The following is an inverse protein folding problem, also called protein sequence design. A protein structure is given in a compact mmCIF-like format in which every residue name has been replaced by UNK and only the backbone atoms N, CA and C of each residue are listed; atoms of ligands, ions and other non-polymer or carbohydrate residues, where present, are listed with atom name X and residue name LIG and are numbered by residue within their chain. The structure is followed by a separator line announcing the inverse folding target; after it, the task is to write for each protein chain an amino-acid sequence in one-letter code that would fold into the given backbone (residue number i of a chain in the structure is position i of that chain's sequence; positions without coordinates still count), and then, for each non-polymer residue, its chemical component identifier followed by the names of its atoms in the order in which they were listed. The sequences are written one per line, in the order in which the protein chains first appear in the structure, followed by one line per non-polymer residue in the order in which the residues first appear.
data_IF_508933421089
#
_entry.id   IF_508933421089
#
_cell.length_a   1.000
_cell.length_b   1.000
_cell.length_c   1.000
_cell.angle_alpha   90.00
_cell.angle_beta   90.00
_cell.angle_gamma   90.00
#
_symmetry.space_group_name_H-M   'P 1'
#
loop_
_entity.id
_entity.type
_entity.pdbx_description
1 polymer ?
#
# COMPACT_ATOMS: atom_id res chain seq x y z
N UNK A 1 -14.24 -4.07 11.89
CA UNK A 1 -13.73 -4.14 11.28
C UNK A 1 -12.74 -5.16 10.42
N UNK A 2 -13.47 -5.48 9.73
CA UNK A 2 -12.69 -6.69 8.51
C UNK A 2 -12.49 -5.70 7.20
N UNK A 3 -10.98 -6.06 6.97
CA UNK A 3 -9.89 -5.36 5.82
C UNK A 3 -9.13 -6.64 5.52
N UNK A 4 -9.52 -6.83 3.77
CA UNK A 4 -8.57 -7.97 3.05
C UNK A 4 -7.42 -6.89 2.39
N UNK A 5 -6.31 -7.64 2.12
CA UNK A 5 -5.25 -7.04 1.49
C UNK A 5 -4.53 -7.81 0.31
N UNK A 6 -4.04 -7.33 -0.32
CA UNK A 6 -2.71 -7.94 -1.73
C UNK A 6 -2.31 -7.11 -1.93
N UNK A 7 -0.68 -7.66 -1.86
CA UNK A 7 0.66 -7.05 -2.44
C UNK A 7 1.11 -8.08 -3.95
N UNK A 8 0.96 -6.90 -5.20
CA UNK A 8 1.24 -7.25 -6.12
C UNK A 8 2.83 -6.78 -7.08
N UNK A 9 3.63 -7.19 -7.02
CA UNK A 9 3.88 -8.57 -6.53
C UNK A 9 4.28 -8.58 -5.66
N UNK A 10 3.86 -9.68 -4.46
CA UNK A 10 3.86 -10.15 -2.78
C UNK A 10 5.45 -9.95 -2.70
N UNK A 11 6.57 -9.42 -3.30
CA UNK A 11 7.79 -9.31 -3.20
C UNK A 11 8.88 -8.96 -4.00
N UNK A 12 9.13 -7.88 -4.13
CA UNK A 12 10.14 -7.58 -5.08
C UNK A 12 11.30 -7.21 -4.73
N UNK A 13 12.73 -6.92 -5.57
CA UNK A 13 13.86 -7.00 -5.21
C UNK A 13 14.68 -5.43 -5.87
N UNK A 14 15.32 -4.66 -4.95
CA UNK A 14 15.74 -3.13 -6.13
C UNK A 14 17.22 -3.27 -5.49
N UNK A 15 17.79 -2.97 -6.60
CA UNK A 15 19.32 -2.38 -6.51
C UNK A 15 19.44 -0.95 -5.93
N UNK A 16 20.55 -1.25 -5.23
CA UNK A 16 21.09 0.27 -4.81
C UNK A 16 21.00 1.44 -5.75
N UNK A 17 20.48 2.90 -5.73
CA UNK A 17 20.25 3.44 -6.72
C UNK A 17 19.18 3.38 -7.46
N UNK A 18 18.32 2.24 -7.29
CA UNK A 18 17.49 2.10 -8.77
C UNK A 18 16.20 2.31 -7.44
N UNK A 19 15.11 1.92 -8.86
CA UNK A 19 13.59 2.15 -8.09
C UNK A 19 12.66 0.61 -8.46
N UNK A 20 11.71 0.57 -7.31
CA UNK A 20 10.71 -0.42 -8.20
C UNK A 20 9.19 0.25 -7.44
N UNK A 21 8.28 -0.48 -8.01
CA UNK A 21 7.17 0.27 -7.51
C UNK A 21 6.19 -1.61 -7.30
N UNK A 22 5.07 -1.08 -6.54
CA UNK A 22 4.48 -2.68 -5.78
C UNK A 22 2.99 -1.83 -5.90
N UNK A 23 2.01 -2.96 -5.91
CA UNK A 23 0.37 -2.33 -5.76
C UNK A 23 0.04 -2.62 -4.61
N UNK A 24 -0.33 -2.17 -3.75
CA UNK A 24 -1.49 -2.78 -2.58
C UNK A 24 -2.74 -2.78 -3.02
N UNK A 25 -3.26 -3.63 -2.96
CA UNK A 25 -4.84 -3.83 -3.03
C UNK A 25 -5.62 -3.81 -1.57
N UNK A 26 -6.40 -2.92 -1.18
CA UNK A 26 -7.16 -3.00 -0.05
C UNK A 26 -8.32 -3.09 -0.02
N UNK A 27 -9.31 -4.23 0.74
CA UNK A 27 -11.17 -4.33 0.15
C UNK A 27 -11.30 -4.14 1.46
N UNK A 28 -12.58 -3.24 1.72
CA UNK A 28 -13.23 -3.25 2.64
C UNK A 28 -14.53 -4.39 2.74
N UNK A 29 -14.39 -5.21 3.55
CA UNK A 29 -14.97 -6.48 3.50
C UNK A 29 -16.19 -6.37 4.87
N UNK A 30 -16.16 -5.07 5.55
CA UNK A 30 -17.05 -4.70 6.31
C UNK A 30 -18.64 -4.41 5.66
N UNK A 31 -19.04 -3.69 6.76
CA UNK A 31 -20.88 -3.14 6.24
C UNK A 31 -20.78 -1.35 7.06
N UNK A 32 -19.79 -1.22 7.12
CA UNK A 32 -19.98 0.42 7.38
C UNK A 32 -18.48 1.37 6.04
N UNK A 33 -18.55 2.60 6.04
CA UNK A 33 -17.50 3.43 5.50
C UNK A 33 -16.16 3.30 6.33
N UNK A 34 -15.16 2.95 6.06
CA UNK A 34 -13.72 3.24 6.91
C UNK A 34 -12.87 3.88 5.99
N UNK A 35 -12.11 4.27 6.27
CA UNK A 35 -10.56 5.36 6.02
C UNK A 35 -9.21 4.48 6.55
N UNK A 36 -8.56 4.68 5.88
CA UNK A 36 -7.45 3.72 5.90
C UNK A 36 -6.22 4.50 5.54
N UNK A 37 -4.81 4.46 6.25
CA UNK A 37 -3.88 5.31 5.88
C UNK A 37 -2.37 4.67 6.16
N UNK A 38 -2.12 4.37 4.57
CA UNK A 38 -0.80 3.77 4.66
C UNK A 38 0.56 4.14 4.81
N UNK A 39 1.12 3.75 5.79
CA UNK A 39 2.75 4.17 6.18
C UNK A 39 3.50 3.15 6.55
N UNK A 40 4.46 3.31 5.91
CA UNK A 40 5.83 2.23 5.43
C UNK A 40 6.47 2.68 6.75
N UNK A 41 6.94 1.53 6.85
CA UNK A 41 7.76 1.22 8.70
C UNK A 41 8.70 0.55 8.32
N UNK A 42 10.04 0.98 9.51
CA UNK A 42 10.95 -0.13 9.36
C UNK A 42 12.06 0.63 8.59
N UNK A 43 12.94 -0.14 8.18
CA UNK A 43 14.30 0.55 7.16
C UNK A 43 13.80 1.16 6.01
N UNK A 44 12.97 0.75 5.68
CA UNK A 44 12.79 0.91 4.02
C UNK A 44 11.74 2.59 4.32
N UNK A 45 11.35 3.07 5.10
CA UNK A 45 10.87 3.55 5.40
C UNK A 45 11.20 5.09 4.92
N UNK A 46 12.36 5.63 5.23
CA UNK A 46 12.88 6.65 4.45
C UNK A 46 12.94 6.56 3.10
N UNK A 47 13.01 5.76 2.13
CA UNK A 47 12.78 5.17 1.58
C UNK A 47 11.56 4.83 0.03
N UNK A 48 10.79 4.55 1.29
CA UNK A 48 9.49 4.19 0.43
C UNK A 48 8.58 5.85 0.02
N UNK A 49 7.91 5.59 -1.07
CA UNK A 49 6.91 6.95 -1.05
C UNK A 49 5.60 6.16 -1.30
N UNK A 50 4.16 6.17 -0.65
CA UNK A 50 2.86 5.85 -0.84
C UNK A 50 1.95 6.97 -1.30
N UNK A 51 1.19 6.57 -2.60
CA UNK A 51 0.06 7.15 -3.28
C UNK A 51 -1.19 6.41 -3.29
N UNK A 52 -2.08 6.87 -3.37
CA UNK A 52 -2.06 7.61 -2.09
C UNK A 52 -2.46 7.28 -0.96
N UNK A 53 -1.73 7.88 -0.09
CA UNK A 53 -1.31 7.52 1.38
C UNK A 53 -2.93 7.07 2.12
N UNK A 54 -3.85 8.26 1.86
CA UNK A 54 -4.90 7.50 2.63
C UNK A 54 -6.00 7.18 1.41
N UNK A 55 -6.93 6.00 2.08
CA UNK A 55 -8.03 5.83 1.08
C UNK A 55 -9.54 5.64 1.85
N UNK A 56 -10.46 6.17 1.06
CA UNK A 56 -11.83 6.03 1.94
C UNK A 56 -12.29 5.02 1.24
N UNK A 57 -13.14 3.92 1.82
CA UNK A 57 -13.45 2.54 1.22
C UNK A 57 -14.84 2.43 1.98
N UNK A 58 -15.93 2.32 0.62
CA UNK A 58 -17.33 2.23 1.12
C UNK A 58 -17.39 0.32 0.98
N UNK A 59 -18.52 -0.16 2.00
CA UNK A 59 -18.65 -1.19 2.21
C UNK A 59 -18.65 -2.14 0.91
N UNK A 60 -17.28 -3.42 0.46
CA UNK A 60 -17.32 -4.07 -0.31
C UNK A 60 -16.52 -3.31 -1.79
N UNK A 61 -16.05 -2.35 -1.68
CA UNK A 61 -14.86 -1.47 -2.41
C UNK A 61 -13.86 -1.94 -1.86
N UNK A 62 -12.73 -2.02 -3.70
CA UNK A 62 -11.41 -1.93 -3.13
C UNK A 62 -10.76 -0.92 -3.80
N UNK A 63 -9.61 -0.27 -2.87
CA UNK A 63 -8.84 0.73 -3.28
C UNK A 63 -7.64 0.30 -3.66
N UNK A 64 -6.63 1.16 -3.96
CA UNK A 64 -5.14 0.65 -4.42
C UNK A 64 -4.52 1.70 -3.99
N UNK A 65 -3.21 1.41 -3.65
CA UNK A 65 -1.91 2.20 -3.47
C UNK A 65 -0.43 1.87 -3.78
N UNK A 66 -0.45 2.56 -4.38
CA UNK A 66 0.81 2.08 -5.33
C UNK A 66 1.87 2.68 -3.70
N UNK A 67 3.29 1.70 -3.84
CA UNK A 67 3.99 1.83 -3.00
C UNK A 67 5.50 2.06 -4.38
N UNK A 68 6.34 2.97 -3.89
CA UNK A 68 7.50 3.41 -4.71
C UNK A 68 8.62 2.79 -4.12
N UNK A 69 9.36 2.30 -3.74
CA UNK A 69 11.03 2.18 -3.12
C UNK A 69 11.74 2.66 -3.82
N UNK A 70 12.82 3.28 -3.94
CA UNK A 70 14.28 3.54 -4.12
C UNK A 70 15.01 4.63 -2.98
N UNK A 71 16.11 3.15 -2.27
CA UNK A 71 16.78 3.01 -1.53
C UNK A 71 18.33 3.37 -3.29
N UNK A 72 19.30 4.28 -1.62
CA UNK A 72 20.22 5.02 -2.27
C UNK A 72 21.70 4.12 -3.27
#
# INVERSE_FOLDING_TARGET
MSLWTSLEPASTTVDPGGSTTVRLRLRNTGDVVDEYRCVPVGDLASWTTVEPGTLRLYPGTTGTVELTFAPP
#
